data_IF_680931639357
#
_entry.id   IF_680931639357
#
_cell.length_a   1.000
_cell.length_b   1.000
_cell.length_c   1.000
_cell.angle_alpha   90.00
_cell.angle_beta   90.00
_cell.angle_gamma   90.00
#
_symmetry.space_group_name_H-M   'P 1'
#
loop_
_entity.id
_entity.type
_entity.pdbx_description
1 polymer ?
#
# COMPACT_ATOMS: atom_id res chain seq x y z
N UNK A 1 -27.35 -12.27 10.41
CA UNK A 1 -28.47 -10.75 10.00
C UNK A 1 -28.63 -10.20 11.78
N UNK A 2 -28.75 -11.27 12.64
CA UNK A 2 -29.24 -11.03 13.74
C UNK A 2 -27.96 -10.53 14.37
N UNK A 3 -26.98 -11.01 14.99
CA UNK A 3 -25.80 -10.27 15.62
C UNK A 3 -25.15 -8.90 14.75
N UNK A 4 -25.43 -8.65 13.71
CA UNK A 4 -25.79 -7.57 12.91
C UNK A 4 -26.53 -6.58 13.36
N UNK A 5 -27.56 -6.71 13.90
CA UNK A 5 -28.60 -5.90 14.36
C UNK A 5 -28.30 -5.40 15.48
N UNK A 6 -27.97 -6.59 16.22
CA UNK A 6 -27.35 -6.21 17.67
C UNK A 6 -26.47 -5.45 18.11
N UNK A 7 -25.35 -5.79 17.23
CA UNK A 7 -24.02 -4.89 17.15
C UNK A 7 -24.79 -3.59 16.81
N UNK A 8 -25.09 -3.30 15.90
CA UNK A 8 -25.61 -2.07 15.62
C UNK A 8 -25.98 -1.38 16.70
N UNK A 9 -27.39 -1.63 17.38
CA UNK A 9 -27.78 -1.28 18.27
C UNK A 9 -27.43 -0.77 19.57
N UNK A 10 -26.32 -1.61 19.63
CA UNK A 10 -25.59 -1.38 21.02
C UNK A 10 -24.61 -0.24 20.09
N UNK A 11 -24.13 -0.26 19.42
CA UNK A 11 -23.04 1.14 18.65
C UNK A 11 -23.76 2.56 18.92
N UNK A 12 -24.53 2.12 18.91
CA UNK A 12 -25.78 4.21 19.22
C UNK A 12 -25.68 3.69 20.13
N UNK A 13 -25.58 2.97 21.01
CA UNK A 13 -25.48 3.11 22.35
C UNK A 13 -24.54 3.94 23.47
N UNK A 14 -22.83 3.80 22.70
CA UNK A 14 -21.87 3.67 22.65
C UNK A 14 -21.09 4.75 22.14
N UNK A 15 -20.39 5.77 23.48
CA UNK A 15 -19.60 6.95 22.87
C UNK A 15 -19.05 6.99 21.53
N UNK A 16 -19.02 7.88 21.02
CA UNK A 16 -18.44 7.99 19.09
C UNK A 16 -17.22 8.21 19.00
N UNK A 17 -16.45 7.73 18.51
CA UNK A 17 -14.57 8.26 17.69
C UNK A 17 -15.07 8.24 16.32
N UNK A 18 -14.54 9.90 15.87
CA UNK A 18 -14.96 10.06 14.38
C UNK A 18 -13.52 8.98 13.79
N UNK A 19 -13.68 8.37 12.82
CA UNK A 19 -12.43 8.20 11.74
C UNK A 19 -12.13 9.32 11.10
N UNK A 20 -11.25 9.33 10.59
CA UNK A 20 -10.72 10.14 9.17
C UNK A 20 -10.79 9.44 7.76
N UNK A 21 -10.91 9.54 6.67
CA UNK A 21 -10.35 9.00 5.69
C UNK A 21 -9.60 7.80 5.60
N UNK A 22 -8.25 8.36 6.24
CA UNK A 22 -6.87 7.75 6.61
C UNK A 22 -7.64 6.13 7.44
N UNK A 23 -8.27 6.47 8.45
CA UNK A 23 -8.61 5.25 9.60
C UNK A 23 -9.39 4.58 9.18
N UNK A 24 -10.65 5.01 8.66
CA UNK A 24 -11.48 4.06 7.46
C UNK A 24 -10.78 2.84 6.61
N UNK A 25 -9.86 3.56 5.93
CA UNK A 25 -8.45 2.48 5.51
C UNK A 25 -8.32 1.56 5.65
N UNK A 26 -7.55 2.37 7.48
CA UNK A 26 -6.73 1.21 8.07
C UNK A 26 -7.70 0.06 9.10
N UNK A 27 -9.08 0.22 9.49
CA UNK A 27 -10.49 -0.53 10.09
C UNK A 27 -10.46 -1.44 9.16
N UNK A 28 -10.48 -0.97 7.16
CA UNK A 28 -10.37 -1.62 6.80
C UNK A 28 -9.13 -3.31 6.47
N UNK A 29 -7.83 -2.48 6.62
CA UNK A 29 -7.09 -3.60 6.62
C UNK A 29 -7.13 -4.40 7.62
N UNK A 30 -7.69 -4.19 8.69
CA UNK A 30 -7.76 -4.68 9.92
C UNK A 30 -9.44 -5.88 10.32
N UNK A 31 -10.50 -5.47 9.51
CA UNK A 31 -11.32 -5.94 9.08
C UNK A 31 -11.06 -7.07 8.15
N UNK A 32 -10.54 -7.42 7.40
CA UNK A 32 -9.92 -8.47 6.41
C UNK A 32 -8.74 -9.33 6.64
N UNK A 33 -8.23 -8.76 7.47
CA UNK A 33 -7.08 -9.46 8.27
C UNK A 33 -6.14 -9.77 8.01
N UNK A 34 -5.39 -8.62 6.94
CA UNK A 34 -4.68 -7.77 6.67
C UNK A 34 -3.33 -7.99 7.46
N UNK A 35 -3.49 -7.41 8.57
CA UNK A 35 -2.90 -7.11 9.55
C UNK A 35 -2.33 -8.25 10.48
N UNK A 36 -3.21 -9.61 10.49
CA UNK A 36 -3.11 -10.89 11.02
C UNK A 36 -1.71 -11.09 11.83
N UNK A 37 -1.89 -11.25 13.09
CA UNK A 37 -2.85 -11.59 13.47
C UNK A 37 -3.12 -10.63 15.05
N UNK A 38 -3.54 -9.37 14.39
CA UNK A 38 -3.80 -8.36 15.16
C UNK A 38 -5.29 -8.45 15.31
N UNK A 39 -5.85 -7.83 16.46
CA UNK A 39 -7.39 -7.97 16.44
C UNK A 39 -8.01 -6.75 16.58
N UNK A 40 -7.47 -5.66 16.12
CA UNK A 40 -8.04 -4.16 16.34
C UNK A 40 -7.06 -3.28 16.24
N UNK A 41 -7.04 -1.80 16.43
CA UNK A 41 -6.47 -0.85 16.63
C UNK A 41 -5.26 -1.19 17.58
N UNK A 42 -3.99 -0.79 17.43
CA UNK A 42 -2.60 -1.34 18.17
C UNK A 42 -2.64 -0.67 20.24
N UNK A 43 -3.06 -1.95 20.42
CA UNK A 43 -2.42 -1.65 22.04
C UNK A 43 -0.67 -0.66 22.43
N UNK A 44 -1.17 -0.11 23.16
CA UNK A 44 0.61 0.16 23.77
C UNK A 44 1.84 -0.82 23.63
N UNK A 45 1.36 -1.81 24.50
CA UNK A 45 2.00 -2.96 24.06
C UNK A 45 2.70 -3.38 22.70
N UNK A 46 1.88 -3.43 21.99
CA UNK A 46 1.71 -3.84 20.32
C UNK A 46 2.52 -2.63 19.98
N UNK A 47 2.25 -1.68 19.60
CA UNK A 47 2.62 -0.36 19.69
C UNK A 47 4.23 -0.49 19.92
N UNK A 48 4.61 -0.24 20.80
CA UNK A 48 5.71 -0.15 21.25
C UNK A 48 6.66 -1.42 20.32
N UNK A 49 6.07 -2.59 20.62
CA UNK A 49 6.68 -4.01 19.75
C UNK A 49 7.29 -3.77 18.46
N UNK A 50 5.96 -2.92 17.75
CA UNK A 50 5.66 -2.41 16.66
C UNK A 50 6.67 -1.71 16.01
N UNK A 51 7.22 -0.25 16.69
CA UNK A 51 7.69 0.85 16.56
C UNK A 51 9.37 0.31 17.00
N UNK A 52 9.54 -0.79 18.28
CA UNK A 52 11.38 -0.47 18.09
C UNK A 52 11.64 -1.79 17.94
N UNK A 53 10.63 -3.01 17.16
CA UNK A 53 11.37 -4.35 16.62
C UNK A 53 10.58 -4.87 15.81
N UNK A 54 9.69 -3.85 14.98
CA UNK A 54 9.24 -4.51 13.66
C UNK A 54 8.65 -5.92 13.30
N UNK A 55 8.00 -6.22 14.89
CA UNK A 55 7.37 -7.01 14.97
C UNK A 55 6.69 -7.43 16.24
N UNK A 56 5.46 -8.40 16.37
CA UNK A 56 4.69 -8.62 17.62
C UNK A 56 5.23 -9.86 18.33
N UNK A 57 5.19 -10.27 19.61
CA UNK A 57 5.32 -11.40 20.17
C UNK A 57 3.99 -12.02 19.96
N UNK A 58 4.02 -13.63 19.73
CA UNK A 58 2.68 -14.06 19.82
C UNK A 58 2.74 -14.95 20.94
N UNK A 59 1.58 -15.11 21.57
CA UNK A 59 1.37 -15.97 22.46
C UNK A 59 1.88 -17.28 22.91
N UNK A 60 1.93 -18.25 21.54
CA UNK A 60 3.51 -19.47 21.34
C UNK A 60 4.68 -19.07 21.50
N UNK A 61 5.24 -17.85 21.32
CA UNK A 61 6.63 -17.72 21.68
C UNK A 61 7.09 -16.96 20.33
N UNK A 62 6.76 -17.36 18.97
CA UNK A 62 6.62 -16.81 18.02
C UNK A 62 7.03 -15.56 17.75
N UNK A 63 7.55 -15.10 16.82
CA UNK A 63 7.81 -13.56 16.13
C UNK A 63 6.74 -13.40 15.06
N UNK A 64 5.93 -12.46 14.87
CA UNK A 64 5.20 -12.30 14.24
C UNK A 64 5.48 -10.89 12.80
N UNK A 65 5.88 -10.42 12.08
CA UNK A 65 6.35 -9.12 11.52
C UNK A 65 5.09 -8.80 11.81
N UNK A 66 5.82 -7.33 11.61
CA UNK A 66 4.72 -6.02 12.35
C UNK A 66 5.35 -4.93 12.14
N UNK A 67 5.66 -3.77 11.11
CA UNK A 67 6.56 -2.87 11.32
C UNK A 67 5.70 -1.40 10.90
N UNK A 68 4.52 -1.03 10.73
CA UNK A 68 3.75 -0.01 10.87
C UNK A 68 2.75 0.20 12.27
N UNK A 69 2.90 0.99 12.96
CA UNK A 69 1.84 1.48 13.82
C UNK A 69 0.33 1.71 13.12
N UNK A 70 -0.33 0.44 13.44
CA UNK A 70 -1.86 0.32 12.83
C UNK A 70 -2.78 1.01 14.03
N UNK A 71 -2.46 2.32 14.12
CA UNK A 71 -3.21 3.11 15.83
C UNK A 71 -4.62 3.90 15.42
N UNK A 72 -5.27 4.65 15.92
CA UNK A 72 -6.26 5.43 15.80
C UNK A 72 -5.83 6.48 16.70
N UNK A 73 -6.64 7.60 16.94
CA UNK A 73 -5.64 8.76 17.22
C UNK A 73 -7.05 8.88 17.96
N UNK A 74 -6.67 10.33 19.33
CA UNK A 74 -7.72 10.91 19.25
C UNK A 74 -6.96 12.29 20.05
N UNK A 75 -8.33 13.46 20.00
CA UNK A 75 -7.46 14.89 20.75
C UNK A 75 -8.29 14.60 22.20
N UNK A 76 -7.68 15.66 22.83
CA UNK A 76 -8.17 15.62 24.56
C UNK A 76 -9.29 15.63 24.36
N UNK A 77 -10.91 16.62 23.55
CA UNK A 77 -11.88 16.43 23.70
C UNK A 77 -12.38 15.02 23.43
N UNK A 78 -12.24 14.58 22.49
CA UNK A 78 -12.67 13.05 22.32
C UNK A 78 -12.19 12.07 23.56
N UNK A 79 -11.22 11.98 23.84
CA UNK A 79 -10.51 11.30 24.81
C UNK A 79 -11.69 11.30 26.29
N UNK A 80 -11.65 13.02 26.57
CA UNK A 80 -12.85 13.00 27.68
C UNK A 80 -13.96 12.74 27.46
N UNK A 81 -14.43 12.46 25.94
CA UNK A 81 -15.96 12.16 25.54
C UNK A 81 -15.75 11.16 25.27
N UNK A 82 -14.98 10.28 25.70
CA UNK A 82 -14.91 8.58 25.59
C UNK A 82 -14.59 8.04 27.93
N UNK A 83 -14.45 8.98 28.41
CA UNK A 83 -14.20 8.86 29.74
C UNK A 83 -13.41 7.59 30.09
N UNK A 84 -14.49 6.81 30.82
CA UNK A 84 -14.03 5.32 31.74
C UNK A 84 -15.18 4.26 30.53
N UNK A 85 -15.57 4.72 29.66
CA UNK A 85 -16.17 4.17 28.77
C UNK A 85 -15.52 2.31 28.05
N UNK A 86 -15.90 1.24 28.35
CA UNK A 86 -14.60 0.03 27.79
C UNK A 86 -15.11 -0.06 27.07
N UNK A 87 -16.26 0.43 26.07
CA UNK A 87 -16.06 0.31 24.38
C UNK A 87 -16.55 1.52 23.82
N UNK A 88 -16.39 1.81 22.37
CA UNK A 88 -16.53 2.56 21.72
C UNK A 88 -17.09 2.74 20.05
N UNK A 89 -18.15 3.10 19.88
CA UNK A 89 -18.42 3.38 18.41
C UNK A 89 -17.51 4.32 17.57
N UNK A 90 -17.05 3.29 16.33
CA UNK A 90 -16.49 3.86 15.39
C UNK A 90 -17.60 4.33 14.23
N UNK A 91 -17.76 6.06 14.28
CA UNK A 91 -17.91 6.43 12.76
C UNK A 91 -17.15 7.17 11.93
N UNK A 92 -17.40 6.59 10.55
CA UNK A 92 -16.85 7.07 9.24
C UNK A 92 -17.18 8.80 9.30
N UNK A 93 -16.55 9.11 7.81
CA UNK A 93 -16.33 10.54 7.80
C UNK A 93 -18.16 11.34 7.43
N UNK A 94 -18.71 10.25 7.53
CA UNK A 94 -20.32 10.70 6.91
C UNK A 94 -21.10 10.73 7.82
N UNK A 95 -20.39 9.85 9.22
CA UNK A 95 -21.29 9.82 10.59
C UNK A 95 -22.32 8.95 10.71
N UNK A 96 -21.76 7.38 9.37
CA UNK A 96 -21.98 5.92 9.17
C UNK A 96 -21.29 5.24 10.50
N UNK A 97 -21.88 4.81 11.09
CA UNK A 97 -21.55 3.43 12.22
C UNK A 97 -20.68 2.27 10.79
N UNK A 98 -19.52 2.44 11.51
CA UNK A 98 -18.32 1.30 10.49
C UNK A 98 -18.16 0.00 11.91
N UNK A 99 -18.22 0.33 12.93
CA UNK A 99 -17.41 -0.35 13.70
C UNK A 99 -17.63 -0.38 15.39
N UNK A 100 -17.64 -1.18 16.61
CA UNK A 100 -17.37 -1.06 17.73
C UNK A 100 -16.07 -1.43 17.75
N UNK A 101 -14.86 -0.98 18.92
CA UNK A 101 -14.12 -0.80 19.13
C UNK A 101 -13.78 -1.24 20.80
N UNK A 102 -13.62 -2.87 21.20
CA UNK A 102 -13.96 -3.35 22.69
C UNK A 102 -12.91 -3.57 23.48
N UNK A 103 -13.13 -2.84 24.70
CA UNK A 103 -12.06 -3.10 26.13
C UNK A 103 -10.69 -2.26 25.71
N UNK A 104 -11.17 -0.98 25.54
CA UNK A 104 -10.40 -0.08 25.42
C UNK A 104 -9.05 0.36 25.85
N UNK A 105 -7.95 0.94 25.36
CA UNK A 105 -6.76 1.31 26.27
C UNK A 105 -6.34 2.67 25.27
N UNK A 106 -6.17 3.33 25.79
CA UNK A 106 -5.77 5.29 25.55
C UNK A 106 -4.82 5.37 26.19
N UNK A 107 -3.83 5.24 25.73
CA UNK A 107 -2.17 6.08 25.80
C UNK A 107 -1.44 7.29 24.99
N UNK A 108 -0.53 7.55 25.65
CA UNK A 108 0.46 8.91 24.59
C UNK A 108 0.70 8.71 23.24
N UNK A 109 0.32 9.54 22.05
CA UNK A 109 1.09 9.77 21.17
C UNK A 109 2.14 10.57 20.80
N UNK A 110 3.59 10.04 21.28
CA UNK A 110 4.51 10.85 20.94
C UNK A 110 4.98 10.85 19.81
N UNK A 111 4.55 11.54 19.58
CA UNK A 111 4.50 11.68 17.36
C UNK A 111 5.73 11.97 16.79
N UNK A 112 6.94 12.79 17.86
CA UNK A 112 8.35 12.59 17.15
C UNK A 112 9.06 11.69 16.90
N UNK A 113 8.95 10.79 18.07
CA UNK A 113 9.32 9.42 18.67
C UNK A 113 8.75 8.61 17.12
N UNK A 114 7.25 8.66 17.20
CA UNK A 114 6.71 7.31 16.23
C UNK A 114 7.43 8.23 14.92
N UNK A 115 7.08 8.96 14.42
CA UNK A 115 7.98 9.35 12.99
C UNK A 115 8.94 9.48 12.94
N UNK A 116 10.18 9.42 13.71
CA UNK A 116 11.50 9.61 13.66
C UNK A 116 12.30 8.11 13.53
N UNK A 117 11.18 6.62 14.22
CA UNK A 117 11.30 5.39 14.37
C UNK A 117 10.85 4.79 12.91
N UNK A 118 9.62 5.65 12.24
CA UNK A 118 8.93 4.72 11.38
C UNK A 118 10.24 5.14 9.98
N UNK A 119 9.86 5.96 10.13
CA UNK A 119 10.38 7.31 8.79
C UNK A 119 12.03 7.04 8.86
N UNK A 120 12.91 6.94 10.15
CA UNK A 120 13.70 7.44 9.89
C UNK A 120 14.39 9.31 9.76
N UNK A 121 13.65 10.19 9.62
CA UNK A 121 13.58 11.29 10.14
C UNK A 121 12.21 11.64 10.64
N UNK A 122 12.63 13.44 11.11
CA UNK A 122 11.16 13.94 11.29
C UNK A 122 10.89 15.21 10.46
N UNK A 123 11.84 15.22 9.15
CA UNK A 123 11.29 16.18 8.59
C UNK A 123 10.11 16.69 7.77
N UNK A 124 9.53 18.14 8.19
CA UNK A 124 8.62 18.32 7.71
C UNK A 124 8.23 17.59 6.07
N UNK A 125 7.33 17.82 5.38
CA UNK A 125 6.47 17.55 4.25
C UNK A 125 6.69 16.11 4.04
N UNK A 126 6.53 14.82 4.77
CA UNK A 126 6.35 13.64 4.45
C UNK A 126 4.99 13.68 4.06
N UNK A 127 4.58 13.00 3.35
CA UNK A 127 2.88 13.05 2.87
C UNK A 127 2.00 12.68 3.81
N UNK A 128 1.85 11.43 4.57
CA UNK A 128 1.31 10.54 5.31
C UNK A 128 1.62 11.22 6.73
N UNK A 129 2.77 11.52 7.01
CA UNK A 129 2.65 12.13 8.09
C UNK A 129 1.85 13.81 8.24
N UNK A 130 1.75 14.49 7.54
CA UNK A 130 1.40 15.44 7.27
C UNK A 130 -0.37 15.76 7.10
N UNK A 131 -0.61 14.60 6.57
CA UNK A 131 -1.80 13.62 6.48
C UNK A 131 -2.34 13.22 7.83
N UNK A 132 -1.51 12.57 8.82
CA UNK A 132 -2.79 11.20 9.66
C UNK A 132 -2.08 11.43 11.10
N UNK A 133 -0.79 12.13 10.92
CA UNK A 133 -0.10 12.36 12.33
C UNK A 133 0.23 13.87 12.60
N UNK A 134 0.26 14.66 12.06
CA UNK A 134 0.92 16.07 12.14
C UNK A 134 -0.61 16.71 12.93
N UNK A 135 -1.86 16.74 11.97
CA UNK A 135 -3.14 16.83 12.51
C UNK A 135 -3.83 15.90 13.14
N UNK A 136 -3.71 15.00 13.63
CA UNK A 136 -3.51 14.18 14.63
C UNK A 136 -4.08 14.58 15.99
N UNK A 137 -4.53 13.21 16.80
CA UNK A 137 -4.53 14.03 18.36
C UNK A 137 -3.44 13.43 19.42
N UNK A 138 -3.24 13.80 20.39
CA UNK A 138 -2.00 13.73 21.20
C UNK A 138 -2.18 12.13 22.30
N UNK A 139 -3.38 12.01 21.62
CA UNK A 139 -3.46 10.08 22.46
C UNK A 139 -3.87 8.88 21.51
N UNK A 140 -3.28 7.97 21.63
CA UNK A 140 -4.18 7.05 21.04
C UNK A 140 -4.90 5.98 21.34
N UNK A 141 -5.72 5.51 20.65
CA UNK A 141 -6.90 4.53 21.33
C UNK A 141 -6.85 3.09 20.44
N UNK A 142 -6.19 1.76 21.69
CA UNK A 142 -6.22 0.42 21.06
C UNK A 142 -7.38 -0.31 21.58
N UNK A 143 -7.67 -1.22 21.13
CA UNK A 143 -8.93 -2.72 21.23
C UNK A 143 -9.44 -3.60 20.38
N UNK A 144 -10.04 -4.41 20.82
CA UNK A 144 -10.42 -5.21 19.65
C UNK A 144 -11.67 -4.50 18.85
N UNK A 145 -11.46 -5.06 17.27
CA UNK A 145 -12.36 -4.27 16.42
C UNK A 145 -13.21 -5.58 16.02
N UNK A 146 -14.35 -5.08 16.19
CA UNK A 146 -15.67 -5.29 15.14
C UNK A 146 -16.68 -4.39 14.68
N UNK A 147 -16.54 -4.87 13.00
CA UNK A 147 -16.86 -4.24 12.23
C UNK A 147 -18.49 -4.38 11.67
N UNK A 148 -19.07 -3.94 11.59
CA UNK A 148 -21.00 -4.24 11.83
C UNK A 148 -20.95 -4.71 10.02
N UNK A 149 -20.33 -4.35 9.13
CA UNK A 149 -20.75 -4.64 7.92
C UNK A 149 -19.03 -4.47 7.10
N UNK A 150 -18.77 -5.51 5.94
CA UNK A 150 -17.85 -4.99 4.91
C UNK A 150 -17.60 -3.88 4.61
N UNK A 151 -16.79 -3.29 5.04
CA UNK A 151 -15.99 -1.55 4.02
C UNK A 151 -16.26 -1.49 2.66
N UNK A 152 -16.53 -0.48 2.01
CA UNK A 152 -16.88 -0.51 0.84
C UNK A 152 -16.64 1.34 0.40
N UNK A 153 -16.11 1.34 -0.54
CA UNK A 153 -15.70 3.04 -0.90
C UNK A 153 -17.16 3.51 -2.39
N UNK A 154 -17.67 2.69 -3.17
CA UNK A 154 -18.36 2.03 -3.48
C UNK A 154 -17.96 3.38 -5.08
N UNK A 155 -16.80 3.73 -5.34
CA UNK A 155 -16.04 4.37 -6.03
C UNK A 155 -16.06 3.46 -7.57
N UNK A 156 -16.83 2.17 -8.08
CA UNK A 156 -16.64 1.64 -9.07
C UNK A 156 -15.48 0.70 -8.40
N UNK A 157 -14.66 0.33 -8.02
CA UNK A 157 -13.34 -0.19 -7.65
C UNK A 157 -13.87 -1.70 -6.75
N UNK A 158 -14.89 -1.38 -5.76
CA UNK A 158 -15.14 -2.55 -4.53
C UNK A 158 -14.97 -3.84 -5.30
N UNK A 159 -15.34 -4.25 -6.88
CA UNK A 159 -15.16 -5.89 -7.11
C UNK A 159 -14.01 -6.02 -7.68
N UNK A 160 -12.51 -5.05 -6.92
CA UNK A 160 -10.86 -5.26 -7.37
C UNK A 160 -10.54 -5.06 -5.17
N UNK A 161 -11.34 -5.12 -4.51
CA UNK A 161 -11.01 -4.90 -3.56
C UNK A 161 -11.22 -6.34 -2.98
N UNK A 162 -10.34 -7.37 -2.92
CA UNK A 162 -10.83 -8.45 -2.35
C UNK A 162 -10.13 -9.19 -0.88
N UNK A 163 -10.51 -9.64 -0.61
CA UNK A 163 -9.92 -9.89 1.34
C UNK A 163 -8.46 -10.94 0.49
N UNK A 164 -8.11 -10.99 2.09
CA UNK A 164 -7.30 -12.24 2.15
C UNK A 164 -7.72 -13.82 2.26
N UNK A 165 -8.75 -13.67 2.36
CA UNK A 165 -9.44 -14.82 2.00
C UNK A 165 -10.02 -15.10 0.98
N UNK A 166 -10.62 -13.95 0.49
CA UNK A 166 -11.34 -14.00 -0.77
C UNK A 166 -10.11 -14.28 -2.00
N UNK A 167 -8.64 -13.95 -2.04
CA UNK A 167 -7.89 -14.43 -2.71
C UNK A 167 -6.80 -15.57 -2.54
N UNK A 168 -7.49 -15.85 -1.27
CA UNK A 168 -6.78 -17.68 -0.85
C UNK A 168 -7.99 -18.68 -2.28
N UNK A 169 -9.12 -18.19 -1.69
CA UNK A 169 -10.02 -18.70 -2.71
C UNK A 169 -10.19 -18.68 -3.83
N UNK A 170 -9.70 -18.23 -4.02
CA UNK A 170 -9.38 -17.86 -5.76
C UNK A 170 -8.27 -18.17 -5.98
N UNK A 171 -6.90 -18.23 -5.33
CA UNK A 171 -5.65 -19.19 -5.97
C UNK A 171 -5.92 -20.25 -6.03
N UNK A 172 -6.72 -20.81 -5.05
CA UNK A 172 -6.83 -22.65 -5.48
C UNK A 172 -8.17 -23.08 -6.28
N UNK A 173 -9.11 -21.95 -6.16
CA UNK A 173 -9.69 -22.52 -7.83
C UNK A 173 -9.15 -22.26 -9.10
N UNK A 174 -8.10 -21.38 -9.10
CA UNK A 174 -7.45 -21.28 -10.46
C UNK A 174 -6.63 -22.91 -10.76
N UNK A 175 -6.04 -23.40 -9.37
CA UNK A 175 -5.00 -24.52 -8.78
C UNK A 175 -3.44 -23.93 -8.64
N UNK A 176 -3.46 -22.94 -8.17
CA UNK A 176 -2.13 -22.23 -8.39
C UNK A 176 -1.44 -23.27 -7.14
N UNK A 177 -0.17 -23.42 -7.73
CA UNK A 177 0.91 -23.93 -7.05
C UNK A 177 1.74 -23.22 -6.76
N UNK A 178 2.02 -22.26 -7.15
CA UNK A 178 2.83 -20.91 -6.93
C UNK A 178 2.18 -19.51 -6.80
N UNK A 179 1.80 -18.41 -5.68
CA UNK A 179 1.73 -17.47 -5.73
C UNK A 179 2.78 -16.60 -5.76
N UNK A 180 3.11 -15.62 -6.33
CA UNK A 180 3.64 -14.31 -6.59
C UNK A 180 3.36 -12.92 -6.48
N UNK A 181 3.72 -12.19 -5.92
CA UNK A 181 3.03 -11.14 -5.80
C UNK A 181 3.95 -9.51 -5.95
N UNK A 182 3.34 -8.76 -6.73
CA UNK A 182 4.17 -7.72 -7.34
C UNK A 182 3.37 -6.63 -6.86
N UNK A 183 3.71 -5.71 -5.46
CA UNK A 183 3.24 -4.37 -5.05
C UNK A 183 3.27 -3.37 -5.64
N UNK A 184 2.39 -2.62 -6.03
CA UNK A 184 2.81 -1.62 -6.55
C UNK A 184 1.72 0.11 -6.28
N UNK A 185 2.65 1.16 -6.34
CA UNK A 185 1.76 2.15 -6.33
C UNK A 185 1.68 3.17 -7.58
N UNK A 186 2.63 2.86 -8.49
CA UNK A 186 3.09 3.65 -9.74
C UNK A 186 1.67 2.95 -10.95
N UNK A 187 1.94 3.89 -12.12
CA UNK A 187 1.64 2.55 -13.40
C UNK A 187 2.42 1.81 -13.68
N UNK A 188 2.40 0.57 -14.35
CA UNK A 188 2.92 -0.33 -14.90
C UNK A 188 3.57 -0.42 -16.39
N UNK A 189 5.30 0.02 -16.47
CA UNK A 189 5.74 0.15 -17.53
C UNK A 189 6.68 -1.25 -17.30
N UNK A 190 6.95 -1.77 -18.94
CA UNK A 190 7.90 -2.60 -19.45
C UNK A 190 8.75 -3.73 -18.45
N UNK A 191 9.69 -2.05 -17.65
CA UNK A 191 10.65 -2.81 -16.35
C UNK A 191 9.79 -3.38 -15.19
N UNK A 192 8.91 -3.11 -14.79
CA UNK A 192 8.13 -3.90 -13.78
C UNK A 192 7.51 -4.92 -14.13
N UNK A 193 6.67 -5.10 -15.47
CA UNK A 193 6.36 -6.18 -16.90
C UNK A 193 7.73 -7.54 -16.75
N UNK A 194 9.34 -6.53 -17.41
CA UNK A 194 10.11 -7.20 -16.86
C UNK A 194 10.23 -8.55 -15.79
N UNK A 195 9.68 -7.95 -14.74
CA UNK A 195 10.46 -8.63 -13.21
C UNK A 195 9.53 -9.18 -13.08
N UNK A 196 7.85 -9.21 -13.21
CA UNK A 196 7.16 -10.07 -13.87
C UNK A 196 6.91 -11.15 -14.29
N UNK A 197 7.46 -11.19 -15.52
CA UNK A 197 7.81 -12.33 -16.20
C UNK A 197 8.68 -13.17 -16.15
N UNK A 198 9.95 -12.65 -15.80
CA UNK A 198 11.10 -13.37 -15.44
C UNK A 198 10.92 -13.73 -14.19
N UNK A 199 9.91 -13.36 -13.21
CA UNK A 199 9.81 -14.28 -12.03
C UNK A 199 9.13 -15.63 -11.93
N UNK A 200 7.86 -15.14 -13.08
CA UNK A 200 6.78 -16.53 -13.55
C UNK A 200 8.22 -17.60 -14.54
N UNK A 201 8.69 -17.12 -15.37
CA UNK A 201 9.94 -17.89 -15.92
C UNK A 201 10.69 -18.48 -14.52
N UNK A 202 11.29 -18.15 -13.81
CA UNK A 202 12.20 -18.96 -12.78
C UNK A 202 11.43 -19.89 -11.69
N UNK A 203 9.74 -19.65 -11.77
CA UNK A 203 9.02 -20.30 -10.57
C UNK A 203 8.75 -21.45 -12.02
N UNK A 204 8.72 -21.63 -13.52
CA UNK A 204 8.53 -22.72 -14.29
C UNK A 204 9.79 -23.60 -14.39
N UNK A 205 10.99 -22.78 -13.83
CA UNK A 205 12.30 -23.60 -13.67
C UNK A 205 12.38 -24.15 -12.72
N UNK A 206 12.02 -23.52 -11.34
CA UNK A 206 12.11 -24.36 -10.48
C UNK A 206 10.94 -25.97 -10.23
N UNK A 207 10.19 -25.92 -11.28
CA UNK A 207 9.34 -27.11 -11.33
C UNK A 207 7.83 -26.47 -11.09
N UNK A 208 7.06 -25.49 -10.49
CA UNK A 208 5.97 -24.94 -10.92
C UNK A 208 5.08 -25.38 -12.06
N UNK A 209 4.03 -25.61 -11.76
CA UNK A 209 3.24 -25.66 -13.30
C UNK A 209 2.61 -24.88 -13.53
N UNK A 210 1.68 -23.90 -12.18
CA UNK A 210 0.93 -22.74 -12.36
C UNK A 210 0.92 -21.84 -11.68
N UNK A 211 1.89 -21.13 -11.37
CA UNK A 211 2.23 -19.83 -11.37
C UNK A 211 1.64 -19.01 -11.46
N UNK A 212 0.61 -18.34 -10.31
CA UNK A 212 -0.03 -17.46 -10.52
C UNK A 212 0.72 -15.72 -10.20
N UNK A 213 0.29 -15.36 -10.68
CA UNK A 213 0.97 -13.40 -10.61
C UNK A 213 -0.32 -12.61 -10.00
N UNK A 214 0.13 -12.49 -8.35
CA UNK A 214 -1.07 -11.64 -8.03
C UNK A 214 -0.60 -9.86 -8.17
N UNK A 215 -0.67 -9.22 -8.79
CA UNK A 215 -0.75 -7.82 -9.28
C UNK A 215 -1.80 -6.60 -8.72
N UNK A 216 -1.02 -6.02 -7.25
CA UNK A 216 -1.54 -6.24 -6.24
C UNK A 216 -1.14 -4.30 -6.26
N UNK A 217 -2.16 -3.30 -6.78
CA UNK A 217 -2.14 -1.93 -6.22
C UNK A 217 -2.74 -1.78 -5.50
N UNK A 218 -1.44 -0.60 -4.64
CA UNK A 218 -2.07 -0.29 -3.34
C UNK A 218 -3.31 0.99 -3.67
N UNK A 219 -4.56 0.91 -3.12
CA UNK A 219 -5.49 1.80 -2.96
C UNK A 219 -5.80 2.37 -2.04
N UNK A 220 -5.14 2.69 -0.99
CA UNK A 220 -5.57 3.36 0.00
C UNK A 220 -5.04 4.97 -0.19
N UNK A 221 -4.93 5.82 0.47
CA UNK A 221 -3.97 7.11 0.69
C UNK A 221 -3.07 7.02 0.02
N UNK A 222 -2.58 7.91 -0.95
CA UNK A 222 -1.50 8.16 -1.77
C UNK A 222 -1.20 9.79 -1.82
N UNK A 223 0.12 10.08 -2.20
CA UNK A 223 0.42 11.45 -2.08
C UNK A 223 0.14 12.12 -3.23
N UNK A 224 -0.48 13.59 -3.25
CA UNK A 224 -1.19 14.26 -4.20
C UNK A 224 -0.62 14.23 -5.59
N UNK A 225 0.55 13.98 -5.72
CA UNK A 225 2.04 13.91 -7.18
C UNK A 225 1.51 12.62 -7.64
N UNK A 226 1.14 11.38 -7.12
CA UNK A 226 0.92 10.05 -7.91
C UNK A 226 -0.19 10.08 -8.56
N UNK A 227 -0.18 9.21 -9.78
CA UNK A 227 -1.06 8.64 -10.41
C UNK A 227 -2.71 8.16 -9.59
N UNK A 228 -3.84 8.90 -9.71
CA UNK A 228 -5.25 7.97 -8.84
C UNK A 228 -5.44 6.97 -9.49
N UNK A 229 -5.67 6.13 -8.38
CA UNK A 229 -6.18 4.77 -8.47
C UNK A 229 -6.90 4.04 -9.50
N UNK A 230 -8.16 5.59 -9.85
CA UNK A 230 -9.07 4.65 -11.17
C UNK A 230 -7.65 4.70 -12.64
N UNK A 231 -7.52 5.73 -12.50
CA UNK A 231 -6.50 5.69 -13.63
C UNK A 231 -5.27 4.71 -13.39
N UNK A 232 -5.18 4.07 -12.32
CA UNK A 232 -3.65 3.42 -12.51
C UNK A 232 -4.57 1.70 -12.79
N UNK A 233 -5.66 1.78 -12.24
CA UNK A 233 -6.46 0.40 -12.56
C UNK A 233 -7.18 0.50 -14.25
N UNK A 234 -7.50 1.23 -14.81
CA UNK A 234 -7.31 1.34 -16.16
C UNK A 234 -6.14 1.45 -17.38
N UNK A 235 -5.18 1.84 -16.55
CA UNK A 235 -3.50 1.30 -17.04
C UNK A 235 -3.25 0.46 -16.99
N UNK A 236 -3.36 -0.32 -15.74
CA UNK A 236 -3.46 -2.16 -15.59
C UNK A 236 -3.90 -3.04 -16.41
N UNK A 237 -5.72 -2.70 -16.72
CA UNK A 237 -6.24 -3.35 -17.66
C UNK A 237 -5.49 -3.01 -19.39
N UNK A 238 -4.94 -1.90 -19.46
CA UNK A 238 -4.41 -2.14 -20.91
C UNK A 238 -3.53 -2.68 -21.42
N UNK A 239 -2.59 -2.64 -20.04
CA UNK A 239 -1.18 -3.82 -19.76
C UNK A 239 -1.40 -5.43 -20.33
N UNK A 240 -2.85 -5.27 -19.86
CA UNK A 240 -3.14 -7.07 -19.73
C UNK A 240 -3.89 -7.40 -21.56
N UNK A 241 -4.79 -6.21 -21.98
CA UNK A 241 -5.32 -6.39 -22.71
C UNK A 241 -4.61 -6.20 -24.15
N UNK A 242 -3.34 -5.14 -23.77
CA UNK A 242 -2.11 -5.67 -24.65
C UNK A 242 -1.17 -7.33 -24.66
N UNK A 243 -1.10 -7.76 -23.75
CA UNK A 243 -0.35 -9.20 -23.61
C UNK A 243 0.45 -8.86 -22.96
N UNK A 244 0.86 -8.07 -22.44
CA UNK A 244 2.19 -7.53 -21.76
C UNK A 244 2.51 -8.80 -20.64
N UNK A 245 1.22 -8.65 -19.81
CA UNK A 245 0.94 -9.53 -18.61
C UNK A 245 -0.29 -10.50 -19.30
N UNK A 246 0.10 -11.79 -18.84
CA UNK A 246 -0.94 -12.65 -19.25
C UNK A 246 -2.04 -12.51 -18.66
N UNK A 247 -3.13 -12.65 -18.72
CA UNK A 247 -4.60 -12.26 -17.95
C UNK A 247 -5.08 -13.31 -17.16
N UNK A 248 -4.57 -14.62 -17.96
CA UNK A 248 -5.37 -16.19 -17.22
C UNK A 248 -4.35 -16.29 -16.53
N UNK A 249 -2.73 -15.95 -15.98
CA UNK A 249 -1.99 -16.06 -15.05
C UNK A 249 -1.70 -15.06 -13.98
N UNK A 250 -2.80 -14.03 -14.36
CA UNK A 250 -3.16 -13.02 -13.59
C UNK A 250 -3.95 -12.91 -12.62
N UNK A 251 -3.98 -12.30 -11.50
CA UNK A 251 -5.44 -11.60 -10.41
C UNK A 251 -4.94 -10.71 -10.18
N UNK A 252 -5.91 -9.66 -10.24
CA UNK A 252 -5.53 -7.91 -10.76
C UNK A 252 -6.45 -8.00 -9.32
N UNK A 253 -5.80 -7.18 -8.27
CA UNK A 253 -6.68 -6.73 -7.06
C UNK A 253 -6.24 -5.78 -6.21
N UNK A 254 -6.83 -4.80 -5.16
CA UNK A 254 -6.87 -3.55 -4.69
C UNK A 254 -6.14 -4.52 -2.87
N UNK A 255 -5.00 -3.74 -2.76
CA UNK A 255 -5.01 -3.62 -1.39
C UNK A 255 -5.34 -2.45 -0.63
N UNK A 256 -6.05 -2.24 0.15
CA UNK A 256 -6.57 -0.96 1.05
C UNK A 256 -5.89 -0.25 1.81
N UNK A 257 -4.41 -0.62 2.23
CA UNK A 257 -3.72 0.06 3.10
C UNK A 257 -3.08 1.59 2.33
N UNK A 258 -3.26 2.42 3.37
CA UNK A 258 -2.15 3.40 2.92
C UNK A 258 -1.19 3.45 3.14
N UNK A 259 -0.70 4.01 2.18
CA UNK A 259 0.97 4.46 1.33
C UNK A 259 1.68 5.41 2.44
N UNK A 260 2.86 4.82 3.01
CA UNK A 260 3.28 5.29 4.22
C UNK A 260 4.44 6.39 3.47
N UNK A 261 5.17 5.85 2.58
CA UNK A 261 6.54 6.11 2.28
C UNK A 261 7.15 6.08 3.01
N UNK A 262 7.34 4.75 4.11
CA UNK A 262 8.67 4.57 4.79
C UNK A 262 9.57 3.44 4.33
N UNK A 263 9.84 3.37 3.13
CA UNK A 263 10.86 2.60 2.84
C UNK A 263 11.44 1.26 2.97
N UNK A 264 12.76 1.20 3.99
CA UNK A 264 12.98 -0.39 4.41
C UNK A 264 11.47 -0.59 5.52
N UNK A 265 10.99 0.29 5.79
CA UNK A 265 10.00 0.03 7.07
C UNK A 265 8.79 -0.74 6.67
N UNK A 266 8.26 0.09 5.84
CA UNK A 266 7.38 -0.31 4.86
C UNK A 266 7.04 -1.40 4.08
N UNK A 267 8.13 -1.93 3.50
CA UNK A 267 8.74 -2.48 2.25
C UNK A 267 8.12 -4.41 3.29
N UNK A 268 8.15 -4.50 4.23
CA UNK A 268 8.10 -5.45 5.50
C UNK A 268 6.89 -5.60 5.88
N UNK A 269 6.20 -3.91 5.83
CA UNK A 269 4.47 -4.17 5.77
C UNK A 269 3.92 -4.93 4.91
N UNK A 270 4.49 -4.59 3.28
CA UNK A 270 3.80 -4.74 2.18
C UNK A 270 3.99 -6.35 1.81
N UNK A 271 4.98 -6.99 2.24
CA UNK A 271 5.32 -8.40 2.14
C UNK A 271 4.59 -9.01 3.03
N UNK A 272 4.41 -9.04 4.50
CA UNK A 272 3.72 -9.75 5.59
C UNK A 272 2.56 -9.55 5.08
N UNK A 273 1.59 -8.31 4.50
CA UNK A 273 0.02 -8.33 4.25
C UNK A 273 -0.01 -9.78 2.99
N UNK A 274 1.12 -9.69 1.97
CA UNK A 274 0.60 -10.79 0.92
C UNK A 274 0.53 -11.96 1.41
N UNK A 275 1.57 -11.97 2.34
CA UNK A 275 2.04 -13.59 3.22
C UNK A 275 0.18 -14.05 3.59
N UNK A 276 -0.35 -13.12 4.01
CA UNK A 276 -1.53 -13.45 5.18
C UNK A 276 -2.56 -13.40 3.68
N UNK A 277 -2.31 -12.81 2.57
CA UNK A 277 -3.55 -13.46 1.38
C UNK A 277 -2.85 -14.47 0.92
N UNK A 278 -1.41 -15.22 0.93
CA UNK A 278 -2.05 -16.40 0.32
C UNK A 278 0.04 -16.19 -0.13
N UNK A 279 0.49 -15.12 -0.80
CA UNK A 279 2.20 -15.17 -1.82
C UNK A 279 2.88 -16.08 -0.98
N UNK A 280 3.54 -16.91 -1.69
CA UNK A 280 4.53 -17.84 -1.28
C UNK A 280 6.22 -16.96 -2.05
N UNK A 281 5.87 -15.96 -2.84
CA UNK A 281 6.97 -15.42 -3.06
C UNK A 281 6.45 -13.79 -3.42
N UNK A 282 7.61 -13.37 -3.36
CA UNK A 282 7.68 -11.36 -3.20
C UNK A 282 8.44 -10.75 -4.15
N UNK A 283 7.93 -10.42 -5.06
CA UNK A 283 8.92 -9.86 -5.77
C UNK A 283 9.47 -7.99 -4.81
N UNK A 284 10.61 -7.93 -5.13
CA UNK A 284 11.10 -6.26 -4.61
C UNK A 284 12.38 -6.04 -5.65
N UNK A 285 12.14 -4.64 -6.02
CA UNK A 285 12.93 -3.98 -6.72
C UNK A 285 13.49 -3.04 -6.05
N UNK A 286 14.45 -1.78 -6.75
CA UNK A 286 15.04 -0.83 -6.17
C UNK A 286 14.28 0.00 -5.05
N UNK A 287 14.63 0.69 -3.75
CA UNK A 287 14.05 1.71 -3.07
C UNK A 287 12.42 1.55 -3.07
N UNK A 288 11.49 0.17 -3.09
CA UNK A 288 10.49 -0.11 -2.45
C UNK A 288 9.74 1.14 -1.45
N UNK A 289 9.00 0.97 -1.18
CA UNK A 289 8.08 2.07 -1.07
C UNK A 289 9.18 3.09 -0.66
N UNK A 290 9.92 3.73 -1.00
CA UNK A 290 10.96 5.16 -0.81
C UNK A 290 10.06 5.98 -1.35
N UNK A 291 10.94 7.23 -1.39
CA UNK A 291 10.34 8.84 -2.31
C UNK A 291 11.77 9.81 -2.39
N UNK A 292 11.68 10.77 -2.81
CA UNK A 292 12.51 11.45 -2.76
C UNK A 292 12.50 12.36 -1.44
N UNK A 293 13.73 12.77 -0.89
CA UNK A 293 13.31 14.06 0.92
C UNK A 293 13.04 14.46 0.38
N UNK A 294 11.85 15.30 1.58
CA UNK A 294 11.00 16.79 1.15
C UNK A 294 11.99 17.60 0.78
N UNK A 295 13.04 18.00 1.65
CA UNK A 295 13.94 19.39 2.19
C UNK A 295 15.23 19.07 0.74
N UNK A 296 15.79 18.13 0.47
CA UNK A 296 17.15 17.48 0.71
C UNK A 296 17.15 16.87 -1.15
N UNK A 297 18.37 17.45 -2.04
CA UNK A 297 18.01 17.16 -3.04
C UNK A 297 19.04 15.51 -3.31
N UNK A 298 17.98 14.31 -2.47
CA UNK A 298 18.28 13.29 -2.57
C UNK A 298 17.25 12.32 -2.23
N UNK A 299 17.18 10.96 -2.07
CA UNK A 299 16.83 9.96 -1.86
C UNK A 299 16.39 9.75 -0.47
N UNK A 300 14.94 9.41 -0.08
CA UNK A 300 14.74 9.12 1.16
C UNK A 300 15.99 7.80 2.19
N UNK A 301 15.80 7.02 1.08
CA UNK A 301 16.48 5.97 1.54
C UNK A 301 17.47 5.51 1.11
N UNK A 302 18.47 4.61 1.51
CA UNK A 302 19.34 3.71 0.48
C UNK A 302 18.37 2.73 -0.34
N UNK A 303 18.69 2.87 -1.92
CA UNK A 303 17.79 2.23 -2.70
C UNK A 303 17.82 0.57 -2.27
N UNK A 304 19.04 -0.08 -1.63
CA UNK A 304 19.23 -1.14 -1.96
C UNK A 304 18.32 -1.90 -0.16
N UNK A 305 18.24 -1.28 0.19
CA UNK A 305 17.53 -1.30 2.32
C UNK A 305 16.53 -1.99 2.33
N UNK A 306 15.69 -1.78 1.33
CA UNK A 306 14.17 -3.04 1.20
C UNK A 306 14.75 -4.15 1.08
N UNK A 307 15.50 -4.11 -0.12
CA UNK A 307 15.60 -5.56 0.12
C UNK A 307 16.71 -5.98 1.20
N UNK A 308 17.52 -5.44 1.64
CA UNK A 308 18.36 -6.15 2.60
C UNK A 308 17.36 -6.65 3.74
N UNK A 309 17.04 -5.06 4.32
CA UNK A 309 16.09 -5.53 5.48
C UNK A 309 14.98 -6.45 5.45
N UNK A 310 13.94 -6.45 4.16
CA UNK A 310 13.35 -7.54 3.94
C UNK A 310 13.70 -9.23 3.93
N UNK A 311 15.07 -9.03 3.53
CA UNK A 311 15.59 -10.47 3.72
C UNK A 311 16.21 -11.20 5.17
N UNK A 312 16.33 -10.31 5.90
CA UNK A 312 16.54 -10.58 7.54
C UNK A 312 15.36 -10.18 8.64
N UNK A 313 13.95 -9.76 8.27
CA UNK A 313 12.96 -9.46 8.81
C UNK A 313 12.40 -10.34 9.54
N UNK A 314 12.69 -10.17 10.70
CA UNK A 314 11.75 -11.41 11.99
C UNK A 314 10.82 -11.56 11.76
N UNK A 315 9.59 -12.90 11.51
CA UNK A 315 8.66 -13.51 10.47
C UNK A 315 8.19 -13.46 9.61
N UNK A 316 9.25 -13.18 8.72
CA UNK A 316 9.40 -13.53 7.04
C UNK A 316 10.21 -14.68 6.49
N UNK A 317 10.87 -15.63 7.47
CA UNK A 317 11.57 -16.91 7.12
C UNK A 317 11.25 -17.51 5.72
N UNK A 318 9.26 -17.43 6.41
CA UNK A 318 9.11 -18.50 5.02
C UNK A 318 8.65 -18.32 3.77
N UNK A 319 8.86 -16.35 3.35
CA UNK A 319 8.81 -16.13 2.19
C UNK A 319 9.62 -15.51 1.61
N UNK A 320 9.63 -16.29 -0.29
CA UNK A 320 10.38 -16.63 -0.90
C UNK A 320 10.89 -14.99 -1.67
N UNK A 321 11.76 -14.33 -1.11
CA UNK A 321 12.27 -12.84 -1.29
C UNK A 321 12.83 -13.05 -2.74
N UNK A 322 12.56 -12.53 -3.82
CA UNK A 322 12.79 -12.57 -5.20
C UNK A 322 13.57 -10.96 -5.26
N UNK A 323 14.72 -11.04 -4.89
CA UNK A 323 15.44 -9.53 -5.49
C UNK A 323 15.73 -9.81 -6.98
N UNK A 324 15.38 -8.53 -7.54
CA UNK A 324 15.70 -7.98 -8.70
C UNK A 324 17.15 -6.83 -9.16
N UNK A 325 17.48 -7.22 -10.15
CA UNK A 325 18.61 -6.34 -10.46
C UNK A 325 17.12 -5.11 -11.01
N UNK A 326 18.21 -3.40 -10.90
CA UNK A 326 17.35 -2.56 -11.47
C UNK A 326 17.39 -2.52 -12.94
N UNK A 327 16.09 -2.56 -13.10
CA UNK A 327 15.70 -2.75 -14.97
C UNK A 327 15.79 -0.70 -15.44
N UNK A 328 16.62 -1.18 -16.70
CA UNK A 328 16.53 0.09 -17.76
C UNK A 328 16.35 -0.08 -18.84
N UNK A 329 15.65 1.07 -19.84
CA UNK A 329 15.88 0.65 -21.45
C UNK A 329 16.97 0.72 -21.38
N UNK A 330 17.06 -0.34 -22.84
CA UNK A 330 18.08 -0.91 -23.42
C UNK A 330 18.50 -0.17 -24.74
N UNK A 331 18.77 0.46 -24.89
CA UNK A 331 18.42 1.70 -26.51
C UNK A 331 19.19 1.02 -27.38
N UNK A 332 19.98 -0.04 -27.34
CA UNK A 332 20.03 -0.71 -28.30
C UNK A 332 19.25 -2.14 -28.91
N UNK A 333 19.18 -2.80 -27.55
CA UNK A 333 17.72 -3.90 -27.89
C UNK A 333 16.61 -3.30 -27.92
N UNK A 334 16.32 -1.83 -27.63
CA UNK A 334 15.20 -1.20 -27.80
C UNK A 334 14.05 -2.03 -27.16
N UNK A 335 14.81 -1.70 -26.37
CA UNK A 335 13.17 -2.94 -25.24
C UNK A 335 14.21 -2.61 -23.33
N UNK A 336 12.90 -2.97 -22.09
CA UNK A 336 13.40 -3.19 -21.16
C UNK A 336 14.75 -4.20 -21.17
N UNK A 337 15.68 -4.12 -20.36
CA UNK A 337 16.60 -5.14 -19.74
C UNK A 337 16.51 -5.05 -18.65
N UNK A 338 17.67 -5.99 -17.48
CA UNK A 338 18.48 -5.68 -16.40
C UNK A 338 19.54 -4.70 -16.44
N UNK A 339 19.97 -3.83 -16.23
CA UNK A 339 21.09 -2.95 -16.00
C UNK A 339 22.30 -3.75 -16.21
N UNK A 340 23.17 -3.75 -16.72
CA UNK A 340 24.38 -3.78 -16.93
C UNK A 340 25.60 -2.81 -16.94
N UNK A 341 26.47 -2.82 -15.69
CA UNK A 341 27.48 -1.70 -15.59
C UNK A 341 28.43 -1.79 -16.56
N UNK A 342 28.87 -2.62 -16.89
CA UNK A 342 30.14 -3.02 -17.93
C UNK A 342 29.59 -2.03 -19.52
N UNK A 343 28.10 -1.75 -19.87
CA UNK A 343 27.72 -1.34 -20.76
C UNK A 343 26.57 -0.22 -20.11
N UNK A 344 26.71 0.60 -19.37
CA UNK A 344 26.19 1.24 -18.58
C UNK A 344 25.33 3.04 -19.48
N UNK A 345 26.40 3.10 -20.20
CA UNK A 345 25.93 4.12 -21.51
C UNK A 345 24.99 3.28 -22.75
N UNK A 346 24.42 2.24 -22.78
CA UNK A 346 23.41 1.80 -23.56
C UNK A 346 22.20 1.50 -23.03
N UNK A 347 22.22 2.32 -21.49
CA UNK A 347 20.56 1.92 -20.94
C UNK A 347 20.60 3.37 -20.51
N UNK A 348 18.69 3.44 -20.62
CA UNK A 348 18.35 5.07 -20.63
C UNK A 348 17.56 4.80 -18.83
N UNK A 349 17.87 5.42 -18.06
CA UNK A 349 16.50 5.45 -16.71
C UNK A 349 15.56 6.49 -16.91
N UNK A 350 14.47 6.28 -17.00
CA UNK A 350 13.20 7.04 -17.33
C UNK A 350 12.91 7.52 -15.77
N UNK A 351 12.43 8.29 -15.40
CA UNK A 351 12.14 8.68 -13.96
C UNK A 351 11.33 8.88 -13.96
N UNK A 352 10.06 8.52 -12.83
CA UNK A 352 8.41 9.04 -12.87
C UNK A 352 8.29 10.40 -13.14
N UNK A 353 9.04 11.32 -12.45
CA UNK A 353 9.28 12.40 -12.99
C UNK A 353 9.19 12.81 -14.60
N UNK A 354 10.13 11.94 -14.98
CA UNK A 354 10.31 12.18 -16.65
C UNK A 354 9.44 11.67 -17.79
N UNK A 355 8.44 10.57 -17.49
CA UNK A 355 7.95 9.83 -17.94
C UNK A 355 6.60 11.01 -17.72
N UNK A 356 6.17 11.42 -16.64
CA UNK A 356 4.87 12.77 -16.07
C UNK A 356 5.52 13.55 -17.23
N UNK A 357 6.78 14.60 -17.64
CA UNK A 357 7.09 15.41 -18.42
C UNK A 357 6.34 15.19 -20.39
N UNK A 358 6.78 14.07 -20.42
CA UNK A 358 6.54 13.16 -21.47
C UNK A 358 4.92 13.34 -21.91
N UNK A 359 4.57 12.81 -20.51
CA UNK A 359 2.94 12.57 -21.31
C UNK A 359 2.52 14.52 -20.95
N UNK A 360 2.91 15.47 -20.06
CA UNK A 360 2.09 16.26 -20.08
C UNK A 360 2.84 16.98 -21.21
N UNK A 361 3.84 16.98 -22.40
CA UNK A 361 4.04 17.74 -23.40
C UNK A 361 3.72 16.77 -24.68
N UNK A 362 3.06 15.52 -24.55
CA UNK A 362 3.13 15.14 -25.87
C UNK A 362 3.64 14.03 -26.44
N UNK A 363 4.93 14.47 -25.66
CA UNK A 363 6.22 13.90 -26.39
C UNK A 363 6.29 11.60 -25.74
N UNK A 364 6.37 11.09 -26.60
CA UNK A 364 6.26 9.69 -26.11
C UNK A 364 7.80 8.64 -25.78
N UNK A 365 7.48 8.16 -24.49
CA UNK A 365 8.80 7.56 -24.36
C UNK A 365 8.86 6.53 -25.01
N UNK A 366 10.32 5.88 -25.10
CA UNK A 366 11.13 5.14 -26.30
C UNK A 366 9.96 4.15 -26.40
N UNK A 367 9.81 3.67 -27.90
CA UNK A 367 8.94 2.46 -28.23
C UNK A 367 9.18 1.15 -26.94
N UNK A 368 8.64 0.25 -27.04
CA UNK A 368 8.98 -0.73 -25.72
C UNK A 368 9.41 -0.07 -24.12
N UNK A 369 9.31 0.91 -23.91
CA UNK A 369 9.51 1.21 -22.14
C UNK A 369 8.10 1.46 -22.08
N UNK A 370 6.86 1.59 -22.44
CA UNK A 370 5.74 1.00 -21.66
C UNK A 370 4.51 0.45 -23.27
N UNK A 371 3.42 -0.34 -22.68
CA UNK A 371 2.30 -0.40 -24.25
C UNK A 371 1.69 0.82 -24.52
N UNK A 372 1.49 1.00 -25.72
CA UNK A 372 0.87 1.64 -26.30
C UNK A 372 -0.54 2.50 -25.30
N UNK A 373 -1.47 1.02 -25.39
CA UNK A 373 -2.57 1.71 -24.56
C UNK A 373 -2.53 1.99 -23.03
N UNK A 374 -1.67 1.38 -22.53
CA UNK A 374 -1.49 1.69 -21.46
C UNK A 374 -0.24 3.48 -21.20
N UNK A 375 -0.38 3.57 -22.08
CA UNK A 375 1.01 4.66 -22.35
C UNK A 375 -0.28 6.03 -22.64
N UNK A 376 -1.29 5.70 -23.81
CA UNK A 376 -2.60 6.47 -24.02
C UNK A 376 -3.54 7.15 -22.67
N UNK A 377 -3.50 6.07 -21.74
CA UNK A 377 -4.00 6.31 -20.23
C UNK A 377 -3.37 7.49 -19.19
N UNK A 378 -2.39 7.53 -19.64
CA UNK A 378 -1.77 8.24 -18.70
C UNK A 378 -1.50 9.50 -19.59
N UNK A 379 -1.51 9.87 -20.91
CA UNK A 379 -1.76 11.06 -21.39
C UNK A 379 -2.91 11.60 -21.37
N UNK A 380 -4.19 10.88 -21.46
CA UNK A 380 -5.27 11.62 -21.15
C UNK A 380 -5.82 11.93 -20.11
N UNK A 381 -5.09 11.48 -19.13
CA UNK A 381 -4.85 11.96 -17.57
C UNK A 381 -4.19 13.07 -17.72
N UNK A 382 -3.43 13.28 -17.77
CA UNK A 382 -2.37 14.38 -17.54
C UNK A 382 -2.47 15.70 -18.16
N UNK A 383 -3.64 15.22 -19.90
CA UNK A 383 -4.29 16.25 -20.36
C UNK A 383 -5.80 16.68 -19.89
N UNK A 384 -6.17 15.95 -18.80
CA UNK A 384 -7.48 16.47 -18.37
C UNK A 384 -7.08 17.26 -17.12
N UNK A 385 -5.79 17.48 -16.36
CA UNK A 385 -5.15 18.05 -15.49
C UNK A 385 -4.89 19.53 -16.35
N UNK A 386 -4.50 19.60 -17.13
CA UNK A 386 -4.03 21.19 -18.14
C UNK A 386 -5.30 21.75 -18.42
N UNK A 387 -6.34 20.82 -18.60
CA UNK A 387 -8.28 21.77 -18.94
C UNK A 387 -8.49 22.11 -18.15
N UNK A 388 -8.79 21.38 -16.66
CA UNK A 388 -9.07 21.94 -15.45
C UNK A 388 -8.33 22.92 -14.86
N UNK A 389 -7.06 22.75 -15.33
CA UNK A 389 -6.26 24.04 -14.82
C UNK A 389 -6.31 25.48 -15.46
N UNK A 390 -7.13 25.04 -16.82
CA UNK A 390 -7.12 26.48 -18.41
C UNK A 390 -8.46 27.07 -17.52
N UNK A 391 -9.63 26.32 -16.77
CA UNK A 391 -10.98 26.81 -16.63
C UNK A 391 -10.98 27.26 -15.21
N UNK A 392 -9.98 27.32 -14.40
CA UNK A 392 -10.17 28.05 -12.92
C UNK A 392 -10.21 29.36 -13.61
N UNK A 393 -11.14 30.51 -12.99
CA UNK A 393 -11.02 31.67 -13.15
C UNK A 393 -9.84 32.29 -12.65
N UNK A 394 -8.95 33.57 -12.89
CA UNK A 394 -8.39 34.53 -12.23
C UNK A 394 -9.25 35.25 -11.03
N UNK A 395 -9.21 34.15 -10.21
CA UNK A 395 -9.73 35.63 -8.76
C UNK A 395 -9.16 36.57 -8.81
N UNK A 396 -9.57 37.69 -9.21
CA UNK A 396 -9.22 39.06 -9.25
C UNK A 396 -8.81 39.30 -7.67
N UNK A 397 -7.57 39.88 -8.06
CA UNK A 397 -6.66 40.79 -6.72
C UNK A 397 -7.46 42.15 -6.63
N UNK A 398 -8.51 42.69 -5.53
CA UNK A 398 -8.77 43.52 -5.27
C UNK A 398 -8.75 44.22 -3.93
#
# INVERSE_FOLDING_TARGET
PERRAALRAEAEALPRVRLAAVDVEWAHVLAEGWASPLRGFMREQEYLQCLHFNSLRLPSGGLANMSLPIVLALDDAAKDRVGAAPDVALAGPDGQLLAVLRSIEIYPHNKEERIARTWGTTAPGLPYVDEAITPAGNWLIGGDLEVLQPIKYNDGLDHYRLSPQQLRDEFDKRGADAVFAFQLRNPVHNGHALLMNDTRRRLLEMGFKNPILLLHPLGGFTKADDVPLPVRMEQHSKVLEDGVLDPETTIVSIFPSPMHYAGPTEVQWHAKARINAGANFYIVGRDPAGMGHPTEKRDLYNPDHGKKVLSMAPGLEKLNILPFKVAAYDTVAKKMAFFEPSRSQDFLFISGTKMRTFAKTGENPPDGFMCPGGWKVLVDYYNSLQTEGATAPATATV
#
